data_IF_701312599166
#
_entry.id   IF_701312599166
#
_cell.length_a   1.000
_cell.length_b   1.000
_cell.length_c   1.000
_cell.angle_alpha   90.00
_cell.angle_beta   90.00
_cell.angle_gamma   90.00
#
_symmetry.space_group_name_H-M   'P 1'
#
loop_
_entity.id
_entity.type
_entity.pdbx_description
1 polymer ?
#
# COMPACT_ATOMS: atom_id res chain seq x y z
N UNK A 1 -27.76 2.20 4.14
CA UNK A 1 -26.41 2.50 4.31
C UNK A 1 -25.42 1.37 4.47
N UNK A 2 -25.09 0.70 3.40
CA UNK A 2 -24.79 -0.62 3.46
C UNK A 2 -22.70 -0.01 4.00
N UNK A 3 -22.59 -0.26 5.12
CA UNK A 3 -20.85 -0.30 5.10
C UNK A 3 -20.97 -1.50 5.40
N UNK A 4 -20.67 -1.86 3.62
CA UNK A 4 -19.96 -3.26 3.03
C UNK A 4 -18.76 -3.73 3.49
N UNK A 5 -18.89 -4.53 4.58
CA UNK A 5 -17.77 -4.81 5.10
C UNK A 5 -16.31 -5.04 4.07
N UNK A 6 -15.53 -3.84 4.19
CA UNK A 6 -14.34 -3.91 2.98
C UNK A 6 -13.52 -5.07 3.14
N UNK A 7 -13.19 -5.89 2.60
CA UNK A 7 -12.22 -6.97 3.01
C UNK A 7 -10.82 -6.12 2.76
N UNK A 8 -9.96 -6.56 3.25
CA UNK A 8 -8.52 -6.01 3.06
C UNK A 8 -8.20 -6.38 1.52
N UNK A 9 -7.87 -5.61 0.83
CA UNK A 9 -7.63 -5.27 -0.36
C UNK A 9 -6.35 -5.96 -1.31
N UNK A 10 -5.74 -6.73 -0.44
CA UNK A 10 -3.94 -7.29 -0.42
C UNK A 10 -4.25 -8.70 -1.03
N UNK A 11 -3.24 -8.86 -1.87
CA UNK A 11 -3.18 -9.90 -2.75
C UNK A 11 -3.19 -10.80 -1.18
N UNK A 12 -4.23 -12.14 -1.76
CA UNK A 12 -4.16 -13.11 -0.45
C UNK A 12 -4.40 -12.97 0.72
N UNK A 13 -5.26 -11.55 0.84
CA UNK A 13 -6.12 -11.39 2.40
C UNK A 13 -7.05 -11.62 2.78
N UNK A 14 -8.26 -12.25 3.00
CA UNK A 14 -9.42 -12.20 3.14
C UNK A 14 -10.20 -11.22 4.74
N UNK A 15 -8.85 -11.00 5.59
CA UNK A 15 -9.43 -10.12 6.63
C UNK A 15 -10.09 -8.83 6.18
N UNK A 16 -11.04 -8.54 7.63
CA UNK A 16 -11.61 -7.42 7.56
C UNK A 16 -10.49 -5.87 7.37
N UNK A 17 -11.02 -5.55 6.34
CA UNK A 17 -10.27 -3.87 6.76
C UNK A 17 -10.38 -3.06 7.93
N UNK A 18 -9.66 -2.58 8.40
CA UNK A 18 -9.69 -1.60 9.65
C UNK A 18 -9.51 -0.57 8.81
N UNK A 19 -8.61 0.65 8.29
CA UNK A 19 -7.93 0.97 7.59
C UNK A 19 -7.98 1.29 6.51
N UNK A 20 -8.39 2.67 6.27
CA UNK A 20 -8.11 3.24 4.70
C UNK A 20 -6.85 4.16 4.20
N UNK A 21 -6.77 4.10 3.38
CA UNK A 21 -5.30 4.51 3.51
C UNK A 21 -5.97 5.14 1.74
N UNK A 22 -5.68 7.17 1.83
CA UNK A 22 -5.47 7.71 0.23
C UNK A 22 -3.90 7.86 0.00
N UNK A 23 -3.94 7.14 -1.13
CA UNK A 23 -2.81 7.06 -2.36
C UNK A 23 -2.66 7.52 -3.32
N UNK A 24 -2.38 8.58 -3.69
CA UNK A 24 -2.30 9.28 -5.14
C UNK A 24 -3.66 9.37 -5.82
N UNK A 25 -4.81 9.81 -5.00
CA UNK A 25 -6.13 9.61 -4.90
C UNK A 25 -7.05 8.29 -4.94
N UNK A 26 -6.21 7.04 -5.10
CA UNK A 26 -6.60 5.62 -4.88
C UNK A 26 -6.82 5.72 -3.62
N UNK A 27 -8.43 5.19 -2.68
CA UNK A 27 -8.63 4.76 -1.30
C UNK A 27 -8.21 3.57 -1.41
N UNK A 28 -7.46 3.07 -0.40
CA UNK A 28 -7.19 1.24 -0.10
C UNK A 28 -7.41 1.12 0.65
N UNK A 29 -8.20 -0.08 1.32
CA UNK A 29 -8.72 -0.74 2.36
C UNK A 29 -7.65 -1.68 3.02
N UNK A 30 -7.16 -1.50 4.06
CA UNK A 30 -6.04 -2.24 4.91
C UNK A 30 -6.22 -3.35 5.90
N UNK A 31 -6.38 -4.07 6.51
CA UNK A 31 -6.29 -4.96 7.76
C UNK A 31 -4.50 -4.03 8.71
N UNK A 32 -5.23 -4.76 10.16
CA UNK A 32 -3.54 -3.73 10.50
C UNK A 32 -2.53 -4.49 9.71
N UNK A 33 -2.30 -5.76 9.99
CA UNK A 33 -0.80 -6.53 9.47
C UNK A 33 -0.11 -6.31 8.62
N UNK A 34 -1.15 -6.05 7.49
CA UNK A 34 -1.00 -5.74 6.03
C UNK A 34 -0.48 -3.79 6.08
N UNK A 35 -1.72 -3.47 6.81
CA UNK A 35 -0.92 -1.79 7.56
C UNK A 35 0.43 -1.48 7.60
N UNK A 36 0.38 -2.59 9.13
CA UNK A 36 1.91 -2.59 9.51
C UNK A 36 2.75 -2.75 8.73
N UNK A 37 3.00 -3.77 8.13
CA UNK A 37 3.78 -4.36 7.35
C UNK A 37 4.08 -3.42 5.63
N UNK A 38 3.06 -2.48 5.47
CA UNK A 38 3.37 -1.23 4.44
C UNK A 38 3.90 -0.45 5.09
N UNK A 39 3.77 0.38 6.25
CA UNK A 39 4.09 1.31 6.60
C UNK A 39 6.01 0.80 6.93
N UNK A 40 6.36 -0.54 7.42
CA UNK A 40 7.67 -0.69 8.03
C UNK A 40 8.62 -1.31 6.42
N UNK A 41 7.68 -1.54 5.22
CA UNK A 41 8.72 -1.26 4.29
C UNK A 41 9.04 0.18 3.77
N UNK A 42 8.21 0.85 4.21
CA UNK A 42 8.20 2.46 3.88
C UNK A 42 9.64 3.27 4.76
N UNK A 43 9.66 2.68 5.90
CA UNK A 43 10.13 3.25 6.67
C UNK A 43 11.81 2.63 6.15
N UNK A 44 11.80 1.15 6.21
CA UNK A 44 13.09 0.94 5.81
C UNK A 44 13.37 1.49 4.10
N UNK A 45 12.77 1.72 3.62
CA UNK A 45 12.80 2.16 2.17
C UNK A 45 13.21 3.73 2.25
N UNK A 46 12.91 4.68 3.41
CA UNK A 46 12.94 5.88 4.03
C UNK A 46 14.26 5.61 4.33
N UNK A 47 14.87 4.98 5.12
CA UNK A 47 16.17 4.72 5.77
C UNK A 47 17.56 4.95 5.04
N UNK A 48 17.32 4.12 4.00
CA UNK A 48 17.73 3.56 2.82
C UNK A 48 17.96 5.04 1.48
N UNK A 49 17.13 5.47 1.51
CA UNK A 49 16.95 6.86 0.47
C UNK A 49 17.21 8.62 1.07
N UNK A 50 16.85 8.35 2.95
CA UNK A 50 16.80 10.04 3.27
C UNK A 50 15.77 10.40 3.24
N UNK A 51 14.62 10.32 2.26
CA UNK A 51 13.18 10.61 2.25
C UNK A 51 12.14 9.52 1.12
N UNK A 52 11.14 9.09 1.70
CA UNK A 52 9.93 8.31 0.86
C UNK A 52 8.78 8.94 0.84
N UNK A 53 8.27 9.82 -0.42
CA UNK A 53 6.91 10.28 -0.34
C UNK A 53 6.03 9.11 -0.28
N UNK A 54 4.66 8.99 -0.26
CA UNK A 54 3.61 8.64 -0.33
C UNK A 54 3.28 8.14 -1.46
N UNK A 55 3.76 9.09 -2.87
CA UNK A 55 3.86 8.74 -4.28
C UNK A 55 4.42 7.87 -5.07
N UNK A 56 5.69 7.98 -4.16
CA UNK A 56 6.61 6.36 -4.35
C UNK A 56 6.02 4.75 -4.30
N UNK A 57 4.47 5.30 -3.49
CA UNK A 57 4.13 3.62 -3.70
C UNK A 57 2.87 3.77 -5.09
N UNK A 58 3.63 2.42 -5.86
CA UNK A 58 2.60 1.90 -6.60
C UNK A 58 1.65 0.99 -6.40
N UNK A 59 0.47 1.35 -6.76
CA UNK A 59 -0.80 0.36 -6.38
C UNK A 59 -0.79 -0.66 -7.65
N UNK A 60 -0.56 -1.95 -7.60
CA UNK A 60 -1.39 -2.35 -8.77
C UNK A 60 -2.98 -2.83 -8.47
N UNK A 61 -3.93 -2.71 -9.42
CA UNK A 61 -5.02 -3.48 -9.16
C UNK A 61 -4.64 -4.84 -9.87
N UNK A 62 -5.61 -6.22 -8.92
CA UNK A 62 -5.36 -7.40 -9.45
C UNK A 62 -6.97 -7.27 -10.27
N UNK A 63 -7.31 -7.91 -11.18
CA UNK A 63 -8.27 -8.30 -11.49
C UNK A 63 -9.11 -9.06 -10.61
N UNK A 64 -9.44 -8.99 -9.23
CA UNK A 64 -9.97 -9.92 -8.31
C UNK A 64 -10.76 -8.22 -7.53
N UNK A 65 -10.39 -7.49 -8.02
CA UNK A 65 -10.64 -6.39 -6.94
C UNK A 65 -9.79 -5.84 -5.48
N UNK A 66 -8.59 -7.09 -5.65
CA UNK A 66 -7.51 -7.09 -4.79
C UNK A 66 -6.05 -5.95 -5.56
N UNK A 67 -5.53 -5.30 -4.64
CA UNK A 67 -4.14 -4.85 -5.02
C UNK A 67 -2.95 -5.30 -4.40
N UNK A 68 -1.91 -5.11 -4.94
CA UNK A 68 -0.50 -5.30 -4.69
C UNK A 68 0.15 -3.87 -4.77
N UNK A 69 0.60 -3.38 -3.51
CA UNK A 69 0.87 -2.46 -3.48
C UNK A 69 2.99 -2.42 -3.55
N UNK A 70 3.85 -1.82 -4.14
CA UNK A 70 4.75 -1.78 -4.86
C UNK A 70 5.63 -0.50 -4.36
N UNK A 71 6.56 -0.71 -3.65
CA UNK A 71 7.82 0.85 -3.64
C UNK A 71 8.43 0.90 -4.73
N UNK A 72 8.01 1.61 -5.64
CA UNK A 72 8.85 2.11 -6.87
C UNK A 72 10.65 2.04 -6.27
N UNK A 73 11.19 1.33 -7.40
CA UNK A 73 12.66 1.95 -7.16
C UNK A 73 12.77 2.99 -8.01
N UNK A 74 13.73 4.24 -6.75
CA UNK A 74 14.39 5.37 -7.61
C UNK A 74 14.99 4.55 -8.55
N UNK A 75 14.91 4.86 -10.24
CA UNK A 75 16.34 4.96 -10.81
C UNK A 75 17.08 5.56 -10.20
N UNK A 76 18.46 4.27 -9.65
CA UNK A 76 19.79 4.81 -9.13
C UNK A 76 20.18 5.68 -10.28
N UNK A 77 20.03 6.82 -9.92
CA UNK A 77 20.44 8.08 -11.06
C UNK A 77 21.81 7.49 -11.46
N UNK A 78 21.91 7.45 -12.79
CA UNK A 78 23.10 7.10 -13.29
C UNK A 78 23.75 8.62 -13.61
N UNK A 79 24.75 8.67 -12.98
CA UNK A 79 25.53 10.06 -13.08
C UNK A 79 27.25 9.31 -13.24
#
# INVERSE_FOLDING_TARGET
MVDDPQNCMMENCTRHAEIMLEVGGQVIYLCRPHFSQLVSRMEKAAERRGNISPRSLKIEKLNNGKIRVRIARARAGKR
#
